data_IF_933231793793
#
_entry.id   IF_933231793793
#
_cell.length_a   1.000
_cell.length_b   1.000
_cell.length_c   1.000
_cell.angle_alpha   90.00
_cell.angle_beta   90.00
_cell.angle_gamma   90.00
#
_symmetry.space_group_name_H-M   'P 1'
#
loop_
_entity.id
_entity.type
_entity.pdbx_description
1 polymer ?
#
# COMPACT_ATOMS: atom_id res chain seq x y z
N UNK A 1 -29.35 8.14 65.80
CA UNK A 1 -28.02 7.32 66.05
C UNK A 1 -27.97 7.21 64.18
N UNK A 2 -28.44 7.79 63.76
CA UNK A 2 -28.24 7.47 62.25
C UNK A 2 -26.89 7.50 61.34
N UNK A 3 -27.00 6.26 61.25
CA UNK A 3 -25.78 5.82 60.38
C UNK A 3 -25.96 6.02 58.66
N UNK A 4 -25.70 7.49 57.87
CA UNK A 4 -25.39 7.68 56.91
C UNK A 4 -24.42 6.47 56.05
N UNK A 5 -24.89 5.40 55.22
CA UNK A 5 -24.12 4.87 54.50
C UNK A 5 -24.27 5.69 52.93
N UNK A 6 -23.30 6.30 53.43
CA UNK A 6 -23.07 6.96 51.39
C UNK A 6 -22.00 5.94 50.95
N UNK A 7 -22.97 5.13 49.95
CA UNK A 7 -22.44 4.29 49.16
C UNK A 7 -21.95 4.74 47.92
N UNK A 8 -20.22 5.35 48.13
CA UNK A 8 -19.72 5.81 46.80
C UNK A 8 -19.54 4.68 45.61
N UNK A 9 -20.60 4.87 45.14
CA UNK A 9 -20.51 4.16 43.89
C UNK A 9 -19.30 5.34 43.27
N UNK A 10 -18.16 4.39 43.07
CA UNK A 10 -17.33 4.87 42.19
C UNK A 10 -17.65 4.84 41.12
N UNK A 11 -18.36 5.91 40.33
CA UNK A 11 -19.49 5.90 38.90
C UNK A 11 -18.15 6.36 38.11
N UNK A 12 -17.56 5.34 36.87
CA UNK A 12 -16.63 5.83 36.10
C UNK A 12 -16.31 6.53 35.12
N UNK A 13 -16.10 7.81 34.89
CA UNK A 13 -15.73 8.80 34.30
C UNK A 13 -15.36 8.40 32.93
N UNK A 14 -15.86 9.65 31.77
CA UNK A 14 -16.24 9.10 30.28
C UNK A 14 -14.55 8.83 30.24
N UNK A 15 -13.58 10.11 30.48
CA UNK A 15 -12.40 10.41 30.49
C UNK A 15 -11.30 9.22 30.92
N UNK A 16 -11.88 8.57 32.04
CA UNK A 16 -11.51 6.89 32.59
C UNK A 16 -11.58 5.85 31.70
N UNK A 17 -12.35 5.78 31.38
CA UNK A 17 -13.00 4.60 30.06
C UNK A 17 -12.46 4.35 29.60
N UNK A 18 -11.94 5.62 28.38
CA UNK A 18 -11.97 6.13 26.79
C UNK A 18 -10.44 5.61 26.95
N UNK A 19 -9.59 6.15 28.27
CA UNK A 19 -8.08 5.36 28.31
C UNK A 19 -7.78 4.12 28.35
N UNK A 20 -9.22 3.46 29.27
CA UNK A 20 -8.92 2.18 29.51
C UNK A 20 -9.11 1.36 28.36
N UNK A 21 -10.35 1.73 27.67
CA UNK A 21 -10.29 0.87 26.68
C UNK A 21 -9.68 1.01 25.35
N UNK A 22 -8.83 1.96 25.31
CA UNK A 22 -8.24 2.37 24.18
C UNK A 22 -6.28 1.11 24.24
N UNK A 23 -6.03 1.16 26.20
CA UNK A 23 -5.05 0.18 26.39
C UNK A 23 -5.65 -1.04 26.33
N UNK A 24 -6.60 -1.52 26.48
CA UNK A 24 -7.52 -2.90 25.87
C UNK A 24 -7.62 -2.78 24.41
N UNK A 25 -7.77 -2.26 23.65
CA UNK A 25 -7.72 -2.32 22.16
C UNK A 25 -6.36 -2.31 21.53
N UNK A 26 -4.89 -1.35 22.36
CA UNK A 26 -3.86 -1.46 21.78
C UNK A 26 -2.91 -3.01 22.10
N UNK A 27 -3.32 -3.36 23.52
CA UNK A 27 -3.17 -4.76 23.81
C UNK A 27 -3.33 -6.05 23.31
N UNK A 28 -4.49 -5.63 22.66
CA UNK A 28 -5.26 -6.84 21.70
C UNK A 28 -4.97 -6.90 20.29
N UNK A 29 -4.45 -5.97 19.74
CA UNK A 29 -3.89 -6.04 18.08
C UNK A 29 -2.97 -6.85 17.91
N UNK A 30 -3.03 -7.00 16.73
CA UNK A 30 -1.46 -7.73 16.08
C UNK A 30 -0.37 -6.86 15.99
N UNK A 31 0.75 -7.63 15.88
CA UNK A 31 2.08 -6.69 16.17
C UNK A 31 2.38 -5.68 14.82
N UNK A 32 1.88 -6.13 13.85
CA UNK A 32 1.62 -5.44 12.39
C UNK A 32 0.87 -4.12 12.78
N UNK A 33 -0.07 -4.34 13.28
CA UNK A 33 -1.25 -2.82 13.41
C UNK A 33 -0.83 -2.14 14.61
N UNK A 34 0.22 -2.49 15.76
CA UNK A 34 0.62 -1.84 16.96
C UNK A 34 1.77 -0.90 15.71
N UNK A 35 2.50 -1.16 14.91
CA UNK A 35 4.02 -0.95 14.58
C UNK A 35 3.67 0.28 13.63
N UNK A 36 2.02 0.13 12.83
CA UNK A 36 1.20 1.24 12.36
C UNK A 36 0.97 2.50 12.82
N UNK A 37 0.80 2.33 14.07
CA UNK A 37 -0.09 3.19 15.25
C UNK A 37 1.42 3.96 15.84
N UNK A 38 2.30 2.88 15.68
CA UNK A 38 3.77 3.57 16.77
C UNK A 38 4.62 4.16 15.59
N UNK A 39 4.36 3.98 14.45
CA UNK A 39 5.17 5.08 12.90
C UNK A 39 4.55 6.34 13.15
N UNK A 40 3.42 7.11 14.00
CA UNK A 40 2.86 8.27 14.29
C UNK A 40 2.69 8.99 12.86
N UNK A 41 2.22 7.80 12.03
CA UNK A 41 1.74 9.06 11.03
C UNK A 41 0.87 8.13 10.54
N UNK A 42 0.12 7.92 11.03
CA UNK A 42 -1.51 7.09 10.98
C UNK A 42 -2.74 7.70 11.48
N UNK A 43 -3.75 8.16 11.02
CA UNK A 43 -4.86 8.01 11.37
C UNK A 43 -6.19 6.98 12.25
N UNK A 44 -6.29 6.76 13.30
CA UNK A 44 -6.91 6.03 13.58
C UNK A 44 -8.25 6.45 13.99
N UNK A 45 -9.17 5.63 13.20
CA UNK A 45 -10.62 5.63 13.00
C UNK A 45 -11.02 4.39 14.20
N UNK A 46 -12.11 4.85 14.83
CA UNK A 46 -13.32 4.02 15.58
C UNK A 46 -14.39 3.81 14.84
N UNK A 47 -14.52 2.43 14.19
CA UNK A 47 -15.96 2.08 14.11
C UNK A 47 -16.67 1.36 15.09
N UNK A 48 -17.78 1.52 15.53
CA UNK A 48 -18.76 1.52 16.47
C UNK A 48 -18.40 1.76 17.77
N UNK A 49 -17.13 2.01 18.07
CA UNK A 49 -16.83 3.15 19.47
C UNK A 49 -17.86 3.94 19.93
N UNK A 50 -18.61 3.56 21.27
CA UNK A 50 -18.74 4.94 22.13
C UNK A 50 -19.65 4.60 23.37
N UNK A 51 -19.66 5.63 23.84
CA UNK A 51 -20.01 5.78 25.29
C UNK A 51 -21.68 6.55 25.55
N UNK A 52 -22.10 5.75 26.73
CA UNK A 52 -23.65 5.78 27.21
C UNK A 52 -23.50 6.99 28.28
N UNK A 53 -24.05 8.38 28.25
CA UNK A 53 -23.73 8.97 29.42
C UNK A 53 -25.59 8.32 30.41
N UNK A 54 -24.72 7.78 31.91
CA UNK A 54 -25.71 7.37 32.45
C UNK A 54 -26.67 8.20 33.29
N UNK A 55 -26.98 9.42 33.31
CA UNK A 55 -28.41 10.58 33.96
C UNK A 55 -28.80 10.57 32.49
N UNK A 56 -28.51 10.57 31.22
CA UNK A 56 -29.51 10.97 30.19
C UNK A 56 -29.69 9.67 29.09
N UNK A 57 -28.91 8.59 29.23
CA UNK A 57 -28.74 7.74 27.93
C UNK A 57 -28.65 8.46 26.76
N UNK A 58 -27.45 9.65 26.44
CA UNK A 58 -27.20 9.77 25.40
C UNK A 58 -26.15 8.95 25.07
N UNK A 59 -26.24 8.96 23.90
CA UNK A 59 -24.77 7.75 23.17
C UNK A 59 -24.40 9.43 22.63
N UNK A 60 -23.00 8.83 22.75
CA UNK A 60 -21.97 9.92 22.02
C UNK A 60 -20.85 9.11 21.28
N UNK A 61 -20.86 8.78 19.74
CA UNK A 61 -19.93 8.39 19.53
C UNK A 61 -18.75 8.85 19.25
N UNK A 62 -17.40 7.92 19.06
CA UNK A 62 -15.97 8.11 19.25
C UNK A 62 -15.74 7.72 17.66
N UNK A 63 -15.56 8.57 16.89
CA UNK A 63 -14.57 8.35 15.38
C UNK A 63 -13.00 8.03 15.31
N UNK A 64 -12.28 8.99 15.96
CA UNK A 64 -11.07 9.09 16.04
C UNK A 64 -10.14 9.36 17.53
N UNK A 65 -9.30 9.14 17.46
CA UNK A 65 -8.07 9.64 18.44
C UNK A 65 -8.49 11.02 19.02
N UNK A 66 -8.30 11.68 17.85
CA UNK A 66 -8.91 13.16 18.38
C UNK A 66 -10.69 13.24 18.92
N UNK A 67 -11.10 12.80 18.81
CA UNK A 67 -12.76 12.81 19.60
C UNK A 67 -12.85 12.08 21.12
N UNK A 68 -11.44 11.47 21.13
CA UNK A 68 -11.17 10.86 22.60
C UNK A 68 -10.29 12.13 23.42
N UNK A 69 -10.21 12.74 22.37
CA UNK A 69 -9.25 14.44 23.63
C UNK A 69 -10.41 14.63 23.77
N UNK A 70 -10.95 15.35 22.94
CA UNK A 70 -12.39 16.20 23.06
C UNK A 70 -13.34 16.08 23.98
N UNK A 71 -13.63 14.69 24.06
CA UNK A 71 -14.51 14.05 24.78
C UNK A 71 -14.63 14.79 26.07
N UNK A 72 -16.37 15.46 26.73
CA UNK A 72 -16.72 16.10 27.47
C UNK A 72 -16.20 14.98 28.95
N UNK A 73 -16.25 15.24 30.14
CA UNK A 73 -16.57 14.30 31.28
C UNK A 73 -17.52 14.16 31.56
N UNK A 74 -18.45 13.61 31.89
CA UNK A 74 -19.48 12.28 32.13
C UNK A 74 -19.26 11.26 33.10
N UNK A 75 -20.54 10.69 33.96
CA UNK A 75 -20.62 9.52 34.27
C UNK A 75 -21.18 8.71 32.72
N UNK A 76 -20.30 7.37 32.78
CA UNK A 76 -20.81 6.31 31.60
C UNK A 76 -21.41 5.48 32.43
N UNK A 77 -22.28 4.49 31.53
CA UNK A 77 -22.38 3.17 31.54
C UNK A 77 -21.63 2.36 31.24
N UNK A 78 -21.70 1.54 32.22
CA UNK A 78 -21.02 0.22 32.09
C UNK A 78 -20.99 -0.84 30.57
N UNK A 79 -20.37 -0.86 30.19
CA UNK A 79 -20.40 -1.82 28.71
C UNK A 79 -19.52 -2.77 28.61
N UNK A 80 -19.62 -4.33 27.94
CA UNK A 80 -18.81 -4.87 27.63
C UNK A 80 -18.43 -4.95 26.09
N UNK A 81 -17.16 -4.26 25.85
CA UNK A 81 -16.72 -3.66 24.53
C UNK A 81 -16.01 -5.31 24.22
N UNK A 82 -16.37 -4.71 22.65
CA UNK A 82 -15.86 -6.63 21.88
C UNK A 82 -14.84 -5.78 20.30
N UNK A 83 -13.80 -6.10 20.47
CA UNK A 83 -12.86 -6.01 19.34
C UNK A 83 -13.09 -7.18 18.47
N UNK A 84 -13.50 -6.68 17.14
CA UNK A 84 -14.00 -7.63 15.91
C UNK A 84 -13.15 -7.43 15.31
N UNK A 85 -11.85 -6.90 14.88
CA UNK A 85 -10.87 -6.85 14.48
C UNK A 85 -10.13 -5.16 13.96
N UNK A 86 -9.60 -5.20 12.53
CA UNK A 86 -8.61 -4.16 12.73
C UNK A 86 -9.17 -4.40 10.60
N UNK A 87 -9.67 -3.32 10.20
CA UNK A 87 -9.70 -2.82 9.03
C UNK A 87 -8.33 -1.82 8.48
N UNK A 88 -7.52 -2.41 7.61
CA UNK A 88 -6.28 -1.77 6.78
C UNK A 88 -6.67 -1.31 5.44
N UNK A 89 -7.76 -1.40 5.02
CA UNK A 89 -7.66 -1.59 3.33
C UNK A 89 -7.77 -0.08 2.76
N UNK A 90 -7.58 0.66 3.67
CA UNK A 90 -7.61 1.82 2.96
C UNK A 90 -5.83 2.58 4.11
N UNK A 91 -4.79 1.57 4.22
CA UNK A 91 -4.03 2.19 5.04
C UNK A 91 -2.76 3.32 4.20
N UNK A 92 -2.99 3.28 2.43
CA UNK A 92 -2.64 4.01 2.02
C UNK A 92 -2.65 5.45 2.01
N UNK A 93 -3.94 5.74 3.04
CA UNK A 93 -4.63 7.20 3.12
C UNK A 93 -4.34 7.22 4.16
N UNK A 94 -2.84 6.54 4.93
CA UNK A 94 -2.64 7.15 6.12
C UNK A 94 -4.05 6.38 7.03
N UNK A 95 -4.82 5.47 7.10
CA UNK A 95 -6.11 5.18 7.68
C UNK A 95 -6.10 4.11 7.91
N UNK A 96 -6.21 3.46 9.42
CA UNK A 96 -6.22 2.41 9.92
C UNK A 96 -7.14 2.35 10.74
N UNK A 97 -8.33 1.69 10.55
CA UNK A 97 -9.87 1.25 11.43
C UNK A 97 -9.93 0.22 12.31
N UNK A 98 -10.47 0.72 13.60
CA UNK A 98 -10.77 -0.36 14.70
C UNK A 98 -11.73 -0.64 14.93
N UNK A 99 -12.73 -2.32 14.79
CA UNK A 99 -13.38 -2.37 14.64
C UNK A 99 -13.92 -2.79 15.83
N UNK A 100 -14.94 -1.91 16.52
CA UNK A 100 -15.84 -2.65 17.93
C UNK A 100 -17.06 -2.70 17.54
N UNK A 101 -17.42 -3.79 18.96
CA UNK A 101 -18.65 -3.38 19.27
C UNK A 101 -19.10 -3.57 20.72
N UNK A 102 -20.26 -2.90 21.07
CA UNK A 102 -20.35 -2.99 22.62
C UNK A 102 -21.96 -3.28 23.15
N UNK A 103 -22.03 -3.73 23.94
CA UNK A 103 -23.40 -4.17 25.05
C UNK A 103 -22.86 -3.79 26.31
N UNK A 104 -24.31 -3.59 26.97
CA UNK A 104 -24.60 -3.49 28.01
C UNK A 104 -24.02 -4.26 28.82
N UNK A 105 -23.39 -3.87 29.71
CA UNK A 105 -23.37 -4.85 31.42
C UNK A 105 -23.16 -4.06 32.46
N UNK A 106 -22.97 -4.98 33.69
CA UNK A 106 -22.76 -4.97 35.25
C UNK A 106 -21.40 -4.32 35.68
N UNK A 107 -20.04 -4.24 34.45
CA UNK A 107 -19.72 -3.88 34.78
C UNK A 107 -18.73 -3.88 33.49
N UNK A 108 -17.67 -2.59 33.65
CA UNK A 108 -16.54 -3.09 32.17
C UNK A 108 -16.18 -4.34 32.09
N UNK A 109 -16.07 -4.52 31.15
CA UNK A 109 -15.28 -5.57 30.69
C UNK A 109 -14.52 -5.71 29.24
N UNK A 110 -13.86 -6.09 28.49
CA UNK A 110 -12.95 -6.13 27.52
C UNK A 110 -13.21 -7.21 26.56
N UNK A 111 -12.92 -7.95 25.74
CA UNK A 111 -12.79 -9.20 24.89
C UNK A 111 -12.76 -8.96 23.25
N UNK A 112 -11.97 -9.72 23.11
CA UNK A 112 -11.82 -9.95 22.05
C UNK A 112 -12.81 -10.92 21.31
N UNK A 113 -13.02 -10.79 19.98
CA UNK A 113 -14.41 -11.85 19.18
C UNK A 113 -13.15 -12.54 18.41
N UNK A 114 -13.85 -14.10 18.80
CA UNK A 114 -13.64 -15.39 18.59
C UNK A 114 -13.20 -14.98 16.83
N UNK A 115 -14.20 -14.38 16.24
CA UNK A 115 -13.55 -14.13 15.08
C UNK A 115 -12.85 -13.18 13.96
N UNK A 116 -12.14 -12.32 15.31
CA UNK A 116 -11.24 -11.63 15.30
C UNK A 116 -10.43 -11.63 13.97
N UNK A 117 -10.51 -10.66 12.65
CA UNK A 117 -9.26 -10.96 12.04
C UNK A 117 -9.00 -9.17 11.51
N UNK A 118 -7.88 -9.17 10.66
CA UNK A 118 -7.18 -8.35 10.38
C UNK A 118 -7.70 -8.15 8.40
N UNK A 119 -8.52 -7.51 8.34
CA UNK A 119 -8.82 -6.88 7.02
C UNK A 119 -7.39 -6.39 5.94
N UNK A 120 -6.60 -7.04 5.70
CA UNK A 120 -5.57 -6.41 4.48
C UNK A 120 -6.35 -6.15 3.59
N UNK A 121 -5.79 -5.13 2.87
CA UNK A 121 -6.27 -4.24 1.83
C UNK A 121 -6.46 -5.64 0.51
N UNK A 122 -7.40 -6.24 -0.14
CA UNK A 122 -7.76 -6.86 -1.20
C UNK A 122 -6.99 -6.22 -2.54
N UNK A 123 -5.73 -6.65 -2.52
CA UNK A 123 -4.81 -6.96 -3.96
C UNK A 123 -4.70 -7.77 -4.48
N UNK A 124 -5.28 -7.91 -5.92
CA UNK A 124 -5.04 -8.68 -6.74
C UNK A 124 -3.53 -9.44 -7.05
N UNK A 125 -2.86 -9.62 -6.47
CA UNK A 125 -1.54 -9.54 -6.72
C UNK A 125 -1.11 -11.06 -7.23
N UNK A 126 -0.87 -10.77 -7.75
CA UNK A 126 -0.40 -12.69 -9.05
C UNK A 126 0.24 -13.28 -8.54
N UNK A 127 0.56 -15.03 -8.14
CA UNK A 127 1.56 -15.37 -8.20
C UNK A 127 3.01 -15.15 -8.16
N UNK A 128 3.16 -14.71 -9.13
CA UNK A 128 4.70 -14.04 -10.11
C UNK A 128 4.69 -13.08 -8.87
N UNK A 129 3.97 -11.73 -8.30
CA UNK A 129 4.42 -10.73 -7.44
C UNK A 129 4.46 -11.05 -6.38
N UNK A 130 3.86 -12.32 -5.57
CA UNK A 130 3.76 -12.66 -4.45
C UNK A 130 5.08 -13.42 -4.21
N UNK A 131 6.07 -14.20 -5.06
CA UNK A 131 7.33 -14.76 -5.31
C UNK A 131 8.09 -14.10 -5.27
N UNK A 132 7.83 -12.91 -5.89
CA UNK A 132 9.07 -11.86 -5.88
C UNK A 132 8.96 -10.61 -4.27
N UNK A 133 8.59 -10.52 -3.70
CA UNK A 133 8.00 -9.93 -2.82
C UNK A 133 8.81 -10.86 -2.04
N UNK A 134 8.33 -12.24 -1.69
CA UNK A 134 9.42 -13.45 -0.80
C UNK A 134 10.58 -13.10 -1.08
N UNK A 135 11.15 -13.41 -2.14
CA UNK A 135 12.48 -13.34 -2.86
C UNK A 135 13.22 -12.10 -2.46
N UNK A 136 12.15 -10.50 -2.60
CA UNK A 136 12.50 -9.41 -1.99
C UNK A 136 13.23 -9.40 -0.22
N UNK A 137 12.12 -9.96 0.57
CA UNK A 137 12.43 -9.75 1.66
C UNK A 137 13.94 -10.85 2.25
N UNK A 138 13.38 -11.97 1.37
CA UNK A 138 14.61 -12.92 1.85
C UNK A 138 16.09 -12.69 1.33
N UNK A 139 16.04 -11.09 0.54
CA UNK A 139 17.82 -10.71 0.39
C UNK A 139 18.31 -10.41 1.50
N UNK A 140 19.34 -10.74 1.71
CA UNK A 140 20.57 -10.41 2.54
C UNK A 140 21.15 -9.38 2.21
N UNK A 141 21.60 -8.43 3.10
CA UNK A 141 22.40 -6.77 2.59
C UNK A 141 23.10 -6.95 1.39
N UNK A 142 24.02 -8.16 1.12
CA UNK A 142 25.32 -8.15 0.06
C UNK A 142 24.58 -8.86 -0.53
N UNK A 143 23.51 -9.19 -0.85
CA UNK A 143 22.75 -9.82 -1.95
C UNK A 143 21.85 -8.38 -2.79
N UNK A 144 21.52 -7.84 -2.14
CA UNK A 144 20.28 -6.62 -2.34
C UNK A 144 21.59 -5.53 -2.79
N UNK A 145 23.21 -5.25 -2.20
CA UNK A 145 24.12 -4.57 -2.62
C UNK A 145 24.63 -5.49 -4.20
N UNK A 146 24.54 -6.32 -4.72
CA UNK A 146 25.19 -6.97 -5.55
C UNK A 146 23.54 -6.81 -7.12
N UNK A 147 22.43 -6.85 -6.24
CA UNK A 147 21.30 -6.43 -6.75
C UNK A 147 21.29 -4.78 -7.49
N UNK A 148 21.91 -4.37 -6.39
CA UNK A 148 21.41 -2.77 -6.93
C UNK A 148 22.88 -2.41 -8.16
N UNK A 149 23.98 -3.02 -7.92
CA UNK A 149 25.09 -2.55 -8.89
C UNK A 149 24.34 -3.17 -9.90
N UNK A 150 24.18 -4.09 -10.04
CA UNK A 150 23.94 -5.22 -11.73
C UNK A 150 22.76 -4.23 -12.22
N UNK A 151 21.75 -3.63 -11.57
CA UNK A 151 20.61 -2.90 -11.99
C UNK A 151 21.19 -1.08 -12.64
N UNK A 152 22.12 -0.97 -11.82
CA UNK A 152 23.01 0.67 -12.45
C UNK A 152 23.72 0.13 -13.33
N UNK A 153 24.13 -1.10 -13.65
CA UNK A 153 24.86 -0.95 -14.57
C UNK A 153 24.20 -1.34 -15.74
N UNK A 154 22.97 -1.77 -15.90
CA UNK A 154 21.90 -2.04 -16.82
C UNK A 154 21.38 -0.64 -17.68
N UNK A 155 21.22 0.35 -16.29
CA UNK A 155 20.47 1.22 -16.88
C UNK A 155 21.35 2.00 -17.12
N UNK A 156 22.87 2.23 -16.94
CA UNK A 156 23.98 2.61 -17.90
C UNK A 156 23.80 2.81 -19.54
N UNK A 157 24.33 1.65 -19.41
CA UNK A 157 23.93 0.72 -21.04
C UNK A 157 22.57 1.05 -21.70
N UNK A 158 21.40 0.88 -20.65
CA UNK A 158 19.60 1.41 -21.75
C UNK A 158 20.12 2.87 -21.84
N UNK A 159 20.33 3.84 -20.87
CA UNK A 159 20.54 5.15 -21.01
C UNK A 159 21.87 5.75 -22.61
N UNK A 160 22.82 4.61 -22.81
CA UNK A 160 23.32 5.12 -23.49
C UNK A 160 23.52 4.90 -24.80
N UNK A 161 22.23 3.84 -25.10
CA UNK A 161 21.51 3.25 -26.04
C UNK A 161 20.33 4.12 -26.62
N UNK A 162 19.65 4.63 -25.31
CA UNK A 162 18.46 5.48 -25.53
C UNK A 162 18.97 6.58 -26.12
N UNK A 163 20.25 7.52 -25.51
CA UNK A 163 20.50 8.64 -25.85
C UNK A 163 21.05 8.83 -27.59
N UNK A 164 21.61 7.47 -28.02
CA UNK A 164 21.69 7.53 -29.50
C UNK A 164 20.42 7.67 -30.70
N UNK A 165 19.41 7.79 -30.18
CA UNK A 165 18.32 7.92 -30.83
C UNK A 165 17.85 9.26 -30.92
N UNK A 166 17.55 9.63 -32.47
CA UNK A 166 17.45 10.72 -32.95
C UNK A 166 16.05 11.90 -32.26
N UNK A 167 16.71 13.07 -31.31
CA UNK A 167 15.54 13.75 -30.61
C UNK A 167 15.89 13.32 -28.89
N UNK A 168 16.82 12.44 -28.84
CA UNK A 168 17.15 11.94 -27.08
C UNK A 168 18.42 12.88 -27.05
N UNK A 169 19.49 13.12 -27.77
CA UNK A 169 20.66 13.98 -27.32
C UNK A 169 20.83 14.52 -26.46
N UNK A 170 19.88 15.51 -26.43
CA UNK A 170 19.98 16.38 -25.17
C UNK A 170 19.12 16.16 -24.07
N UNK A 171 18.58 14.70 -24.43
CA UNK A 171 16.80 14.95 -23.02
C UNK A 171 18.10 13.93 -21.82
N UNK A 172 17.51 14.80 -20.60
CA UNK A 172 18.61 14.51 -19.69
C UNK A 172 17.59 13.65 -18.49
N UNK A 173 17.47 12.41 -18.13
CA UNK A 173 16.78 11.29 -17.66
C UNK A 173 17.98 10.63 -16.86
N UNK A 174 17.12 9.91 -15.61
CA UNK A 174 17.99 9.13 -14.51
C UNK A 174 17.02 8.11 -14.35
N UNK A 175 17.21 7.06 -13.72
CA UNK A 175 16.60 6.07 -13.48
C UNK A 175 16.97 5.37 -12.72
N UNK A 176 16.21 5.46 -11.22
CA UNK A 176 16.61 4.59 -9.84
C UNK A 176 15.80 3.64 -9.34
N UNK A 177 15.48 3.06 -8.79
CA UNK A 177 14.67 1.98 -8.09
C UNK A 177 14.60 2.71 -6.59
N UNK A 178 13.28 2.49 -6.28
CA UNK A 178 12.86 3.19 -4.94
C UNK A 178 13.01 1.95 -3.68
N UNK A 179 13.70 1.70 -3.14
CA UNK A 179 13.74 0.49 -2.22
C UNK A 179 12.71 0.58 -1.07
N UNK A 180 12.14 1.81 -0.71
CA UNK A 180 11.46 1.80 0.37
C UNK A 180 10.07 1.93 -0.21
N UNK A 181 9.74 1.71 -1.72
CA UNK A 181 8.53 1.70 -2.18
C UNK A 181 7.33 0.56 -1.50
N UNK A 182 6.42 0.92 -1.21
CA UNK A 182 5.79 -0.46 -1.19
C UNK A 182 5.98 -1.51 -1.90
N UNK A 183 6.18 -2.19 -1.85
CA UNK A 183 6.06 -4.03 -2.91
C UNK A 183 5.06 -4.27 -3.14
N UNK A 184 3.34 -4.11 -2.69
CA UNK A 184 2.37 -4.37 -2.89
C UNK A 184 1.48 -2.81 -3.64
N UNK A 185 2.22 -2.09 -3.72
CA UNK A 185 1.84 -1.07 -4.61
C UNK A 185 3.13 -0.81 -5.63
N UNK A 186 1.77 -0.80 -6.55
CA UNK A 186 2.78 -1.79 -7.98
C UNK A 186 2.99 -0.34 -9.08
N UNK A 187 3.37 0.67 -9.10
CA UNK A 187 3.76 1.86 -9.88
C UNK A 187 4.86 2.53 -10.22
N UNK A 188 5.36 2.63 -11.57
CA UNK A 188 6.74 3.10 -11.58
C UNK A 188 5.89 4.70 -11.49
N UNK A 189 6.99 5.45 -10.71
CA UNK A 189 7.06 6.99 -10.79
C UNK A 189 7.55 7.21 -11.78
N UNK A 190 7.49 8.48 -12.41
CA UNK A 190 7.95 9.42 -13.86
C UNK A 190 8.05 10.51 -12.96
N UNK A 191 8.40 11.50 -12.59
CA UNK A 191 8.75 12.73 -12.45
C UNK A 191 9.51 13.83 -12.97
N UNK A 192 9.04 15.12 -13.25
CA UNK A 192 9.83 15.71 -13.59
C UNK A 192 10.49 17.26 -13.22
N UNK A 193 12.13 17.53 -13.26
CA UNK A 193 12.84 17.99 -12.35
C UNK A 193 13.14 18.97 -13.22
N UNK A 194 12.54 19.94 -13.63
CA UNK A 194 13.41 21.41 -14.86
C UNK A 194 13.54 20.48 -16.01
N UNK A 195 14.64 20.73 -16.89
CA UNK A 195 14.49 20.00 -18.13
C UNK A 195 15.28 17.96 -17.53
N UNK A 196 14.79 17.66 -16.50
CA UNK A 196 15.39 16.47 -16.31
C UNK A 196 14.29 15.54 -16.08
N UNK A 197 13.99 14.51 -16.45
CA UNK A 197 13.69 13.36 -16.29
C UNK A 197 14.06 12.25 -15.21
N UNK A 198 13.10 12.28 -14.15
CA UNK A 198 13.08 11.01 -12.86
C UNK A 198 12.40 9.65 -13.01
N UNK A 199 13.08 8.79 -13.31
CA UNK A 199 12.40 7.48 -13.79
C UNK A 199 12.32 6.78 -12.12
N UNK A 200 11.33 6.48 -11.25
CA UNK A 200 11.53 5.58 -10.25
C UNK A 200 11.26 4.01 -10.67
N UNK A 201 11.76 3.06 -10.82
CA UNK A 201 11.20 1.75 -10.91
C UNK A 201 11.09 0.93 -10.15
N UNK A 202 9.60 0.32 -9.96
CA UNK A 202 9.53 -0.44 -8.81
C UNK A 202 10.24 -1.51 -8.20
N UNK A 203 10.93 -1.70 -7.08
CA UNK A 203 12.25 -2.69 -6.82
C UNK A 203 11.69 -4.20 -6.91
N UNK A 204 10.64 -4.78 -7.36
CA UNK A 204 10.34 -6.16 -7.90
C UNK A 204 10.70 -6.27 -9.43
N UNK A 205 10.96 -5.37 -10.44
CA UNK A 205 11.99 -5.46 -11.15
C UNK A 205 13.54 -6.08 -11.21
N UNK A 206 14.18 -5.42 -10.17
CA UNK A 206 15.38 -5.79 -9.97
C UNK A 206 15.46 -7.77 -10.51
N UNK A 207 14.31 -8.21 -10.03
CA UNK A 207 14.32 -9.90 -10.09
C UNK A 207 14.29 -9.57 -11.69
N UNK A 208 13.93 -9.39 -12.65
CA UNK A 208 13.79 -9.39 -14.00
C UNK A 208 14.99 -8.94 -15.06
N UNK A 209 14.66 -9.30 -16.35
CA UNK A 209 15.53 -9.41 -17.11
C UNK A 209 16.12 -7.70 -17.64
N UNK A 210 17.42 -8.23 -18.28
CA UNK A 210 17.65 -6.52 -19.33
C UNK A 210 16.67 -5.90 -20.63
N UNK A 211 16.33 -6.97 -20.86
CA UNK A 211 15.45 -6.35 -21.77
C UNK A 211 14.08 -6.07 -21.30
N UNK A 212 13.42 -6.65 -20.33
CA UNK A 212 12.56 -6.11 -19.71
C UNK A 212 12.69 -4.67 -18.56
N UNK A 213 13.80 -4.38 -18.33
CA UNK A 213 14.59 -3.34 -17.93
C UNK A 213 14.29 -2.20 -18.86
N UNK A 214 15.36 -2.37 -20.12
CA UNK A 214 14.95 -1.61 -21.11
C UNK A 214 13.99 -1.34 -21.67
N UNK A 215 12.57 -2.19 -21.81
CA UNK A 215 11.40 -2.17 -22.03
C UNK A 215 10.74 -0.91 -21.10
N UNK A 216 11.31 -1.15 -19.71
CA UNK A 216 10.35 -0.02 -18.90
C UNK A 216 11.02 1.20 -19.30
N UNK A 217 12.49 1.52 -19.08
CA UNK A 217 12.92 2.99 -19.29
C UNK A 217 12.01 3.12 -20.87
N UNK A 218 12.69 2.35 -21.58
CA UNK A 218 11.81 2.72 -23.23
C UNK A 218 10.43 3.15 -23.39
N UNK A 219 9.40 2.72 -22.35
CA UNK A 219 8.00 2.94 -22.28
C UNK A 219 7.65 4.48 -21.42
N UNK A 220 8.16 4.30 -20.70
CA UNK A 220 8.05 5.84 -19.99
C UNK A 220 8.67 6.92 -20.43
N UNK A 221 10.01 6.62 -21.23
CA UNK A 221 10.40 7.79 -22.28
C UNK A 221 9.62 7.92 -23.44
N UNK A 222 8.83 6.93 -24.21
CA UNK A 222 8.43 6.44 -24.92
C UNK A 222 7.22 8.27 -25.15
N UNK A 223 6.73 8.50 -24.27
CA UNK A 223 5.52 9.74 -24.07
C UNK A 223 6.34 10.69 -24.55
N UNK A 224 7.88 10.97 -24.31
CA UNK A 224 8.45 12.68 -24.77
C UNK A 224 8.67 12.19 -26.29
N UNK A 225 9.45 11.20 -26.40
CA UNK A 225 9.64 10.48 -27.87
C UNK A 225 9.40 9.47 -28.23
N UNK A 226 8.29 9.70 -29.57
CA UNK A 226 7.39 8.77 -30.48
C UNK A 226 8.15 7.92 -31.14
N UNK A 227 9.83 8.17 -31.66
CA UNK A 227 10.38 7.29 -32.55
C UNK A 227 11.10 5.87 -31.47
N UNK A 228 11.19 6.42 -30.33
CA UNK A 228 11.58 5.53 -28.81
C UNK A 228 10.55 4.00 -28.63
N UNK A 229 9.33 4.44 -29.08
CA UNK A 229 7.95 3.64 -29.54
C UNK A 229 8.18 2.72 -30.42
N UNK A 230 8.87 3.24 -31.72
CA UNK A 230 8.80 2.48 -33.12
C UNK A 230 10.13 1.78 -32.99
N UNK A 231 11.12 2.16 -32.40
CA UNK A 231 12.48 1.48 -32.42
C UNK A 231 12.38 0.26 -31.28
N UNK A 232 12.18 0.68 -30.18
CA UNK A 232 12.02 -0.56 -28.96
C UNK A 232 10.50 -1.22 -28.45
N UNK A 233 9.87 -1.29 -29.52
CA UNK A 233 8.87 -1.74 -29.23
C UNK A 233 8.50 -3.21 -28.90
N UNK A 234 9.43 -4.16 -29.35
CA UNK A 234 10.02 -5.18 -29.08
C UNK A 234 10.64 -5.28 -27.34
N UNK A 235 11.23 -4.80 -27.27
CA UNK A 235 11.88 -4.55 -25.58
C UNK A 235 10.51 -3.93 -24.60
N UNK A 236 9.97 -3.27 -25.09
CA UNK A 236 8.70 -2.64 -24.71
C UNK A 236 7.58 -4.13 -24.43
N UNK A 237 7.46 -4.71 -25.58
CA UNK A 237 6.59 -5.97 -25.65
C UNK A 237 7.25 -6.55 -24.42
N UNK A 238 7.91 -6.91 -24.34
CA UNK A 238 8.86 -7.99 -23.14
C UNK A 238 8.10 -7.41 -21.14
N UNK A 239 8.59 -5.86 -21.55
CA UNK A 239 7.90 -5.95 -20.74
C UNK A 239 6.28 -5.46 -20.12
N UNK A 240 5.81 -5.31 -21.18
CA UNK A 240 4.11 -5.65 -20.89
C UNK A 240 3.66 -7.36 -20.63
N UNK A 241 4.49 -7.99 -21.17
CA UNK A 241 4.27 -9.60 -20.96
C UNK A 241 4.71 -9.72 -19.30
N UNK A 242 5.71 -8.89 -18.99
CA UNK A 242 6.17 -9.42 -17.31
C UNK A 242 4.85 -8.08 -16.29
N UNK A 243 4.93 -7.62 -16.90
CA UNK A 243 3.56 -6.41 -16.28
C UNK A 243 2.49 -7.57 -16.43
N UNK A 244 1.83 -7.96 -17.17
CA UNK A 244 0.70 -8.70 -17.03
C UNK A 244 1.22 -10.17 -16.23
N UNK A 245 2.00 -10.76 -16.15
CA UNK A 245 2.23 -11.54 -15.62
C UNK A 245 2.41 -10.96 -13.70
N UNK A 246 3.05 -9.97 -13.53
CA UNK A 246 3.25 -9.37 -12.15
C UNK A 246 1.85 -9.17 -11.15
N UNK A 247 0.68 -8.48 -12.56
CA UNK A 247 0.07 -7.28 -12.29
C UNK A 247 -1.58 -8.03 -12.58
N UNK A 248 -1.33 -8.92 -13.39
CA UNK A 248 -2.83 -9.67 -14.11
C UNK A 248 -3.18 -8.50 -14.83
N UNK A 249 -2.84 -7.69 -15.57
CA UNK A 249 -3.58 -6.19 -15.79
C UNK A 249 -2.92 -6.09 -17.47
N UNK A 250 -3.36 -5.24 -18.51
CA UNK A 250 -2.63 -5.00 -19.39
C UNK A 250 -2.24 -3.55 -19.78
N UNK A 251 -1.01 -3.49 -20.21
CA UNK A 251 -0.95 -1.68 -20.65
C UNK A 251 -1.45 -1.76 -21.49
N UNK A 252 -2.35 -0.08 -21.38
CA UNK A 252 -2.71 0.26 -22.57
C UNK A 252 -2.18 0.52 -23.74
N UNK A 253 -0.77 0.83 -23.78
CA UNK A 253 0.27 0.73 -25.00
C UNK A 253 0.36 -0.24 -26.22
N UNK A 254 -0.05 -1.51 -25.43
CA UNK A 254 -0.37 -2.58 -26.80
C UNK A 254 -0.66 -2.48 -27.57
N UNK A 255 -1.57 -1.70 -27.86
CA UNK A 255 -2.48 -1.62 -29.09
C UNK A 255 -1.66 -0.71 -29.90
N UNK A 256 -0.76 0.11 -29.22
CA UNK A 256 0.00 1.36 -30.29
C UNK A 256 1.26 0.03 -30.59
N UNK A 257 1.52 -0.78 -30.39
CA UNK A 257 2.36 -1.85 -30.77
C UNK A 257 2.61 -2.49 -31.64
N UNK A 258 0.72 -3.03 -31.56
CA UNK A 258 0.38 -4.34 -32.25
C UNK A 258 0.33 -3.21 -33.77
N UNK A 259 -0.47 -1.81 -33.73
CA UNK A 259 0.05 -1.07 -35.01
C UNK A 259 1.46 -1.09 -35.67
N UNK A 260 2.42 -1.36 -35.15
CA UNK A 260 3.45 -1.24 -35.32
C UNK A 260 4.12 -2.71 -35.82
N UNK A 261 3.77 -3.34 -35.09
CA UNK A 261 4.25 -4.83 -35.44
C UNK A 261 3.75 -5.31 -36.49
N UNK A 262 2.19 -4.64 -36.91
CA UNK A 262 1.86 -5.31 -37.88
C UNK A 262 2.09 -4.60 -39.59
N UNK A 263 2.29 -2.80 -39.62
CA UNK A 263 3.16 -2.37 -40.72
C UNK A 263 4.66 -3.34 -40.53
N UNK A 264 5.11 -3.62 -39.61
CA UNK A 264 6.17 -3.96 -40.01
C UNK A 264 6.29 -5.76 -39.98
N UNK A 265 5.22 -6.43 -40.27
CA UNK A 265 4.95 -7.52 -40.23
C UNK A 265 5.54 -8.24 -39.55
N UNK A 266 5.96 -7.81 -37.93
CA UNK A 266 6.62 -8.76 -37.10
C UNK A 266 5.63 -9.97 -36.71
N UNK A 267 5.99 -11.33 -37.31
CA UNK A 267 4.57 -12.16 -36.23
C UNK A 267 4.83 -12.72 -35.11
N UNK A 268 6.42 -12.35 -34.50
CA UNK A 268 6.33 -13.01 -33.67
C UNK A 268 6.12 -12.06 -32.16
N UNK A 269 5.98 -10.53 -32.83
CA UNK A 269 5.86 -9.80 -31.59
C UNK A 269 3.86 -9.81 -31.66
N UNK A 270 3.27 -10.12 -33.21
CA UNK A 270 2.07 -10.23 -33.41
C UNK A 270 1.49 -11.49 -32.54
N UNK A 271 2.46 -12.14 -32.02
CA UNK A 271 1.80 -13.73 -31.49
C UNK A 271 1.96 -13.44 -29.58
N UNK A 272 2.73 -12.87 -29.56
CA UNK A 272 2.78 -12.57 -28.26
C UNK A 272 1.80 -11.19 -27.63
N UNK A 273 1.31 -10.46 -28.55
CA UNK A 273 0.45 -9.69 -28.14
C UNK A 273 -0.97 -10.32 -27.76
N UNK A 274 -1.01 -11.47 -28.88
CA UNK A 274 -2.39 -12.35 -28.93
C UNK A 274 -1.99 -13.22 -27.51
N UNK A 275 -0.85 -13.36 -27.04
CA UNK A 275 -0.97 -14.31 -25.39
C UNK A 275 -1.04 -13.64 -24.33
N UNK A 276 -0.84 -12.26 -24.08
CA UNK A 276 -0.80 -11.59 -23.76
C UNK A 276 -2.57 -10.66 -23.13
N UNK A 277 -3.15 -10.66 -24.22
CA UNK A 277 -4.42 -10.30 -24.20
C UNK A 277 -5.34 -11.76 -24.29
N UNK A 278 -4.76 -12.89 -24.30
CA UNK A 278 -5.70 -14.46 -24.12
C UNK A 278 -5.33 -14.68 -22.16
N UNK A 279 -4.15 -14.42 -21.45
CA UNK A 279 -3.47 -14.23 -20.35
C UNK A 279 -4.90 -13.66 -19.06
#
# INVERSE_FOLDING_TARGET
>A
MDKYIKIFSDTMESKRLIKRILKDIYRNLDEYSKDLIRACNYNVKFQGLFLVDKDTGKRRDVKSLEDCESLPSFKVEDREYILKGVNLEDFHNDTLEILLSSKTSKEYSFKVDENYKVIRPNRDITYEHRERILKWNELSEEELDKKLDRFYDIVEKISEDLKKIEGMENHNFIVYTDIFMDLDVMENIVEKDGDMTIIWIHPLYLFSSEGVLKGIVAYELSSYNRKILEEFYRDIVEYCVEYKKLFGKNLNIISKIKDIAIKRKDKEVIAIIKEIEEM
#
